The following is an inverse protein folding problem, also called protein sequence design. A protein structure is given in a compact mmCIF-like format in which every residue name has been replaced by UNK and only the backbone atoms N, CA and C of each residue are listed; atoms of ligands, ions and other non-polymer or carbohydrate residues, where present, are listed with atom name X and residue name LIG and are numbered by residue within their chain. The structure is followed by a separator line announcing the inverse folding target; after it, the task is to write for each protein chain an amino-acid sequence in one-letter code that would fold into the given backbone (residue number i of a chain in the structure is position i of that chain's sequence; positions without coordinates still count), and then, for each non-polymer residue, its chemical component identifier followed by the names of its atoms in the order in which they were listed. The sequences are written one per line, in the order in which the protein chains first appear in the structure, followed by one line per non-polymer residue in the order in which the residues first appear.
data_IF_920740647117
#
_entry.id   IF_920740647117
#
_cell.length_a   1.000
_cell.length_b   1.000
_cell.length_c   1.000
_cell.angle_alpha   90.00
_cell.angle_beta   90.00
_cell.angle_gamma   90.00
#
_symmetry.space_group_name_H-M   'P 1'
#
loop_
_entity.id
_entity.type
_entity.pdbx_description
1 polymer ?
#
# COMPACT_ATOMS: atom_id res chain seq x y z
N UNK A 1 -8.29 10.86 9.03
CA UNK A 1 -6.35 11.34 8.33
C UNK A 1 -6.58 11.09 6.73
N UNK A 2 -7.71 10.56 6.16
CA UNK A 2 -7.39 10.78 4.68
C UNK A 2 -7.86 12.08 4.11
N UNK A 3 -8.58 12.70 4.90
CA UNK A 3 -9.15 14.14 4.53
C UNK A 3 -7.74 15.25 4.32
N UNK A 4 -7.06 15.57 5.58
CA UNK A 4 -5.91 15.72 5.78
C UNK A 4 -4.95 16.00 4.82
N UNK A 5 -4.40 14.74 4.52
CA UNK A 5 -3.37 14.65 3.48
C UNK A 5 -4.00 15.08 2.06
N UNK A 6 -5.45 15.15 1.65
CA UNK A 6 -5.95 15.49 0.39
C UNK A 6 -5.94 17.46 0.10
N UNK A 7 -5.75 18.20 1.45
CA UNK A 7 -5.94 18.90 1.53
C UNK A 7 -4.16 19.50 1.78
N UNK A 8 -4.14 18.78 2.29
CA UNK A 8 -2.37 19.15 2.01
C UNK A 8 -1.49 19.12 0.86
N UNK A 9 -1.64 18.28 0.06
CA UNK A 9 -1.44 17.95 -1.48
C UNK A 9 -1.76 18.64 -2.26
N UNK A 10 -3.23 19.40 -2.28
CA UNK A 10 -3.90 20.58 -2.74
C UNK A 10 -3.31 21.50 -2.83
N UNK A 11 -2.81 22.26 -1.44
CA UNK A 11 -2.13 23.10 -1.34
C UNK A 11 -0.97 23.19 -1.98
N UNK A 12 0.03 22.00 -1.96
CA UNK A 12 0.80 22.05 -2.09
C UNK A 12 0.89 22.07 -3.99
N UNK A 13 0.05 21.73 -4.55
CA UNK A 13 -0.16 21.75 -5.74
C UNK A 13 -0.49 23.20 -6.60
N UNK A 14 -1.55 23.53 -5.83
CA UNK A 14 -2.12 24.97 -5.89
C UNK A 14 -0.90 25.61 -6.17
N UNK A 15 -0.29 25.93 -4.96
CA UNK A 15 0.80 26.74 -4.67
C UNK A 15 2.04 26.93 -6.00
N UNK A 16 2.26 25.74 -6.07
CA UNK A 16 3.28 25.34 -7.52
C UNK A 16 2.79 25.19 -8.95
N UNK A 17 1.44 25.04 -9.54
CA UNK A 17 0.61 25.29 -10.79
C UNK A 17 -0.23 25.74 -10.37
N UNK A 18 -0.57 27.02 -10.04
CA UNK A 18 -1.64 27.79 -10.20
C UNK A 18 -2.59 28.02 -11.75
N UNK A 19 -2.01 27.48 -12.37
CA UNK A 19 -2.18 27.83 -13.80
C UNK A 19 -3.18 26.36 -14.44
N UNK A 20 -2.96 25.23 -13.92
CA UNK A 20 -4.07 23.90 -13.69
C UNK A 20 -5.64 24.15 -13.88
N UNK A 21 -6.25 23.49 -14.79
CA UNK A 21 -7.74 23.49 -14.65
C UNK A 21 -8.40 22.78 -13.48
N UNK A 22 -8.84 22.48 -12.94
CA UNK A 22 -10.03 21.59 -12.15
C UNK A 22 -9.90 20.02 -12.21
N UNK A 23 -9.97 20.20 -13.48
CA UNK A 23 -10.06 18.64 -13.76
C UNK A 23 -8.41 18.10 -13.95
N UNK A 24 -7.44 18.89 -14.16
CA UNK A 24 -6.16 18.50 -13.60
C UNK A 24 -5.66 18.92 -12.36
N UNK A 25 -6.25 19.78 -11.89
CA UNK A 25 -5.92 19.84 -10.29
C UNK A 25 -6.12 18.68 -9.78
N UNK A 26 -7.82 18.00 -10.10
CA UNK A 26 -7.77 16.77 -9.12
C UNK A 26 -7.45 15.22 -9.72
N UNK A 27 -6.72 15.38 -11.26
CA UNK A 27 -6.11 14.48 -11.87
C UNK A 27 -4.80 13.91 -10.78
N UNK A 28 -4.09 15.11 -10.78
CA UNK A 28 -2.94 15.26 -10.42
C UNK A 28 -2.90 14.73 -8.66
N UNK A 29 -3.29 15.51 -7.88
CA UNK A 29 -3.64 15.24 -6.25
C UNK A 29 -4.18 13.55 -6.32
N UNK A 30 -5.33 13.23 -6.90
CA UNK A 30 -5.54 11.72 -6.96
C UNK A 30 -4.40 11.09 -7.00
N UNK A 31 -3.62 11.41 -8.29
CA UNK A 31 -2.13 10.44 -8.94
C UNK A 31 -1.08 10.52 -7.81
N UNK A 32 -0.89 11.39 -7.28
CA UNK A 32 0.14 11.56 -6.42
C UNK A 32 -0.38 11.00 -4.76
N UNK A 33 -1.63 11.11 -4.69
CA UNK A 33 -2.28 10.24 -3.32
C UNK A 33 -2.39 9.17 -3.36
N UNK A 34 -2.34 8.43 -4.54
CA UNK A 34 -2.28 7.15 -4.85
C UNK A 34 -1.03 6.58 -4.68
N UNK A 35 -0.36 7.08 -5.33
CA UNK A 35 1.58 6.89 -5.38
C UNK A 35 1.93 6.92 -3.68
N UNK A 36 1.50 8.02 -3.09
CA UNK A 36 1.75 7.66 -1.45
C UNK A 36 1.70 6.97 -0.93
N UNK A 37 0.32 6.62 -0.95
CA UNK A 37 -0.22 5.27 -0.36
C UNK A 37 0.12 4.02 -0.76
N UNK A 38 0.32 4.01 -2.26
CA UNK A 38 1.26 3.08 -2.38
C UNK A 38 2.39 2.55 -2.24
N UNK A 39 3.61 3.30 -1.98
CA UNK A 39 5.08 2.99 -1.14
C UNK A 39 4.61 3.10 -0.26
N UNK A 40 3.69 3.78 1.25
CA UNK A 40 3.81 3.26 2.02
C UNK A 40 3.42 1.75 2.20
N UNK A 41 1.84 1.50 2.01
CA UNK A 41 2.06 -0.32 1.87
C UNK A 41 2.83 -1.05 1.35
N UNK A 42 3.51 -0.58 0.07
CA UNK A 42 4.47 -2.02 -0.54
C UNK A 42 5.80 -1.72 0.30
N UNK A 43 5.72 -0.71 1.40
CA UNK A 43 7.30 -0.82 2.06
C UNK A 43 6.37 -0.73 3.59
N UNK A 44 6.08 -1.48 4.10
CA UNK A 44 5.69 -1.31 5.60
C UNK A 44 6.58 -1.98 5.93
N UNK A 45 7.60 -2.54 5.69
CA UNK A 45 8.67 -3.20 6.77
C UNK A 45 9.76 -1.92 6.90
N UNK A 46 9.52 -0.44 6.13
CA UNK A 46 10.25 0.73 6.48
C UNK A 46 9.49 1.46 7.61
N UNK A 47 8.74 1.47 7.98
CA UNK A 47 8.01 2.38 8.92
C UNK A 47 7.99 3.64 8.66
N UNK A 48 7.81 4.07 6.90
CA UNK A 48 7.80 5.41 6.35
C UNK A 48 6.55 6.49 7.02
N UNK A 49 7.04 7.69 7.32
CA UNK A 49 5.75 8.30 7.88
C UNK A 49 5.45 8.90 6.07
N UNK A 50 3.92 9.29 6.47
CA UNK A 50 3.16 9.50 5.00
C UNK A 50 4.13 11.39 4.77
N UNK A 51 5.15 11.84 5.86
CA UNK A 51 5.02 13.24 6.24
C UNK A 51 6.47 13.19 5.38
N UNK A 52 7.29 12.50 4.95
CA UNK A 52 8.41 11.88 4.57
C UNK A 52 8.17 12.14 3.06
N UNK A 53 7.04 11.42 2.70
CA UNK A 53 6.73 11.05 1.26
C UNK A 53 6.24 12.64 0.23
N UNK A 54 5.19 13.01 1.77
CA UNK A 54 4.95 14.35 1.01
C UNK A 54 5.83 15.37 0.97
N UNK A 55 7.05 15.63 1.89
CA UNK A 55 7.99 16.80 1.65
C UNK A 55 8.77 16.07 0.59
N UNK A 56 8.86 14.97 0.15
CA UNK A 56 9.62 14.54 -1.19
C UNK A 56 8.72 14.90 -2.23
N UNK A 57 7.30 14.82 -2.04
CA UNK A 57 6.60 15.45 -3.26
C UNK A 57 6.54 16.88 -3.50
N UNK A 58 6.73 17.36 -2.62
CA UNK A 58 7.06 19.16 -2.69
C UNK A 58 8.36 19.67 -3.36
N UNK A 59 9.06 18.70 -2.88
CA UNK A 59 10.27 18.46 -3.54
C UNK A 59 10.40 18.34 -4.96
N UNK A 60 9.85 17.44 -5.52
CA UNK A 60 9.56 16.86 -6.73
C UNK A 60 8.61 18.07 -8.00
N UNK A 61 7.76 18.62 -7.46
CA UNK A 61 6.92 19.61 -7.80
C UNK A 61 7.71 20.28 -8.14
N UNK A 62 8.55 20.67 -6.90
CA UNK A 62 9.14 22.47 -7.39
C UNK A 62 10.31 21.69 -8.38
N UNK A 63 11.01 20.63 -8.67
CA UNK A 63 11.50 20.39 -10.07
C UNK A 63 11.05 20.30 -10.98
N UNK A 64 9.71 19.59 -10.92
CA UNK A 64 8.77 19.78 -12.68
C UNK A 64 8.78 21.45 -12.92
N UNK A 65 8.85 22.36 -12.02
CA UNK A 65 8.11 23.72 -12.09
C UNK A 65 9.67 24.48 -12.74
N UNK A 66 10.79 23.90 -12.28
CA UNK A 66 11.75 24.18 -12.69
C UNK A 66 12.50 23.98 -14.00
N UNK A 67 12.25 22.75 -14.24
CA UNK A 67 12.85 22.10 -15.52
C UNK A 67 11.39 21.97 -16.93
N UNK A 68 10.60 22.31 -16.85
CA UNK A 68 9.34 21.60 -17.20
C UNK A 68 9.36 22.87 -18.51
N UNK A 69 9.15 22.10 -19.98
CA UNK A 69 9.73 22.71 -21.06
C UNK A 69 8.36 22.58 -22.41
N UNK A 70 7.27 23.52 -22.21
CA UNK A 70 6.40 23.49 -23.15
C UNK A 70 6.50 23.01 -24.70
N UNK A 71 7.53 23.08 -25.31
CA UNK A 71 8.06 22.83 -26.67
C UNK A 71 8.46 21.50 -26.79
N UNK A 72 8.52 20.86 -25.60
CA UNK A 72 8.45 19.01 -25.65
C UNK A 72 7.86 18.58 -25.92
N UNK A 73 6.61 19.24 -26.08
CA UNK A 73 4.94 18.49 -26.63
C UNK A 73 4.17 17.49 -25.48
N UNK A 74 4.92 17.31 -23.98
CA UNK A 74 4.27 16.34 -23.01
C UNK A 74 3.28 17.65 -22.65
N UNK A 75 2.66 16.82 -21.86
CA UNK A 75 1.47 17.39 -21.13
C UNK A 75 1.72 17.62 -19.92
N UNK A 76 2.39 18.92 -19.65
CA UNK A 76 2.34 19.31 -17.79
C UNK A 76 2.00 18.06 -17.06
N UNK A 77 1.15 17.90 -16.58
CA UNK A 77 0.17 16.80 -15.69
C UNK A 77 0.89 15.45 -16.01
N UNK A 78 1.48 15.05 -16.57
CA UNK A 78 1.83 13.60 -17.07
C UNK A 78 3.06 13.67 -16.83
N UNK A 79 3.97 14.86 -16.69
CA UNK A 79 5.07 15.44 -16.60
C UNK A 79 5.47 15.02 -15.18
N UNK A 80 4.60 15.91 -14.22
CA UNK A 80 4.47 16.03 -12.95
C UNK A 80 4.07 14.80 -12.32
N UNK A 81 3.20 14.13 -12.64
CA UNK A 81 2.92 12.35 -12.29
C UNK A 81 4.74 11.40 -12.18
N UNK A 82 5.17 12.01 -13.66
CA UNK A 82 6.54 11.27 -13.55
C UNK A 82 7.47 11.25 -12.99
N UNK A 83 7.73 12.70 -12.89
CA UNK A 83 8.49 13.15 -11.87
C UNK A 83 8.56 12.92 -9.98
N UNK A 84 7.50 13.33 -10.21
CA UNK A 84 6.87 12.57 -8.08
C UNK A 84 6.42 11.19 -8.42
N UNK A 85 6.56 10.02 -9.28
CA UNK A 85 6.63 9.02 -8.72
C UNK A 85 8.23 8.09 -9.02
N UNK A 86 9.08 9.20 -9.88
CA UNK A 86 10.57 8.80 -9.81
C UNK A 86 10.85 9.57 -8.31
N UNK A 87 11.04 10.19 -7.98
CA UNK A 87 10.78 10.89 -6.67
C UNK A 87 10.69 9.79 -5.59
N UNK A 88 9.47 9.67 -5.40
CA UNK A 88 9.08 8.73 -4.49
C UNK A 88 10.16 7.44 -3.95
N UNK A 89 10.15 6.57 -5.60
CA UNK A 89 10.94 5.60 -5.42
C UNK A 89 12.24 5.99 -5.32
N UNK A 90 13.23 6.68 -5.63
CA UNK A 90 14.73 7.22 -4.93
C UNK A 90 14.31 7.98 -3.50
N UNK A 91 13.86 8.10 -2.88
CA UNK A 91 12.95 8.21 -1.60
C UNK A 91 13.24 6.92 -0.78
N UNK A 92 12.84 6.19 -1.16
CA UNK A 92 12.42 4.99 -0.40
C UNK A 92 13.68 4.05 -0.85
N UNK A 93 14.25 3.91 -2.00
CA UNK A 93 15.26 3.20 -1.98
C UNK A 93 16.83 4.06 -1.22
N UNK A 94 16.62 5.27 -1.15
CA UNK A 94 17.42 5.67 0.01
C UNK A 94 17.15 5.48 1.43
N UNK A 95 16.34 5.52 1.49
CA UNK A 95 15.95 4.75 3.13
C UNK A 95 16.03 3.61 3.28
N UNK A 96 15.71 2.90 2.30
CA UNK A 96 16.28 0.93 2.57
C UNK A 96 17.90 0.97 2.66
N UNK A 97 18.26 1.81 1.83
CA UNK A 97 19.74 1.88 1.88
C UNK A 97 20.34 2.81 3.53
N UNK A 98 19.53 3.77 4.04
CA UNK A 98 20.15 4.26 5.04
C UNK A 98 20.27 3.25 6.10
N UNK A 99 18.42 2.66 6.11
CA UNK A 99 18.29 1.17 7.13
C UNK A 99 19.19 0.10 7.05
N UNK A 100 19.60 -0.57 5.96
CA UNK A 100 20.64 -1.26 5.72
C UNK A 100 21.73 -0.81 6.38
N UNK A 101 22.44 0.54 6.05
CA UNK A 101 23.76 0.76 6.76
C UNK A 101 23.71 0.45 8.63
N UNK A 102 22.57 1.19 8.92
CA UNK A 102 22.53 1.05 10.68
C UNK A 102 22.58 0.02 11.06
N UNK A 103 21.61 -1.36 10.27
CA UNK A 103 21.53 -2.35 10.26
C UNK A 103 23.06 -2.45 10.24
N UNK A 104 24.19 -2.56 9.26
CA UNK A 104 25.60 -2.78 9.02
C UNK A 104 26.45 -2.58 10.53
N UNK A 105 26.36 -1.38 10.48
CA UNK A 105 26.87 -0.45 11.97
C UNK A 105 26.60 -0.76 13.08
N UNK A 106 25.14 -1.07 12.97
CA UNK A 106 24.89 -2.22 14.57
C UNK A 106 25.34 -3.01 14.81
N UNK A 107 25.89 -4.51 13.77
CA UNK A 107 26.25 -5.42 14.09
C UNK A 107 27.59 -5.26 13.88
N UNK A 108 28.07 -4.57 13.39
CA UNK A 108 30.01 -3.98 13.61
C UNK A 108 30.67 -3.84 14.79
N UNK A 109 29.42 -3.76 15.99
CA UNK A 109 29.63 -3.00 17.52
C UNK A 109 30.30 -1.78 17.42
N UNK A 110 29.90 -0.90 16.34
CA UNK A 110 30.63 1.09 16.97
C UNK A 110 29.40 1.35 17.71
N UNK A 111 29.22 1.31 19.00
CA UNK A 111 28.72 2.00 19.97
C UNK A 111 29.02 1.48 21.28
N UNK A 112 29.09 2.26 21.96
CA UNK A 112 30.41 2.44 23.44
C UNK A 112 30.01 1.39 23.78
N UNK A 113 30.61 0.38 25.16
CA UNK A 113 31.09 -0.81 25.15
C UNK A 113 30.91 -0.61 26.73
N UNK A 114 30.04 0.66 26.95
CA UNK A 114 30.14 1.18 28.51
C UNK A 114 28.62 1.01 29.18
N UNK A 115 27.56 0.61 28.54
CA UNK A 115 26.36 0.24 29.49
C UNK A 115 25.61 -1.14 28.77
N UNK A 116 25.11 -1.82 29.96
CA UNK A 116 24.57 -2.92 29.95
C UNK A 116 23.00 -3.08 29.99
N UNK A 117 23.02 -2.68 28.30
CA UNK A 117 21.57 -2.69 27.90
C UNK A 117 21.40 -3.94 26.75
N UNK A 118 20.89 -4.27 26.99
CA UNK A 118 20.01 -5.24 26.09
C UNK A 118 20.67 -5.00 24.83
N UNK A 119 21.81 -5.63 23.92
CA UNK A 119 21.99 -5.78 22.84
C UNK A 119 20.93 -4.86 22.24
N UNK A 120 20.96 -3.80 21.46
CA UNK A 120 20.16 -3.38 20.61
C UNK A 120 19.99 -4.30 19.32
N UNK A 121 20.58 -5.35 18.81
CA UNK A 121 20.50 -6.58 18.12
C UNK A 121 18.82 -7.05 19.30
N UNK A 122 19.02 -7.48 19.94
CA UNK A 122 18.16 -8.60 20.68
C UNK A 122 16.91 -7.77 20.75
N UNK A 123 16.56 -6.44 21.47
CA UNK A 123 15.59 -5.92 21.38
C UNK A 123 14.71 -5.90 19.70
N UNK A 124 15.93 -5.64 18.79
CA UNK A 124 14.60 -5.31 17.23
C UNK A 124 14.92 -6.87 16.49
N UNK A 125 15.46 -8.14 16.95
CA UNK A 125 14.99 -9.23 16.80
C UNK A 125 13.94 -9.46 17.21
N UNK A 126 13.80 -9.10 18.17
CA UNK A 126 12.11 -9.46 19.62
C UNK A 126 11.21 -9.08 18.84
N UNK A 127 11.51 -7.99 18.23
CA UNK A 127 10.46 -7.10 17.57
C UNK A 127 9.89 -6.87 16.08
N UNK A 128 11.48 -7.89 15.72
CA UNK A 128 10.80 -8.11 13.91
C UNK A 128 10.05 -9.34 13.77
N UNK A 129 10.72 -10.67 15.35
CA UNK A 129 9.96 -11.41 15.35
C UNK A 129 8.26 -12.52 15.76
N UNK A 130 8.45 -11.13 16.75
CA UNK A 130 7.38 -11.06 17.25
C UNK A 130 6.18 -10.61 16.17
N UNK A 131 6.78 -9.35 15.19
CA UNK A 131 5.57 -8.62 14.03
C UNK A 131 6.11 -9.62 13.67
N UNK A 132 7.06 -10.63 12.70
CA UNK A 132 6.26 -11.39 11.87
C UNK A 132 5.89 -12.72 12.41
N UNK A 133 5.92 -12.83 13.60
CA UNK A 133 4.98 -14.12 13.76
C UNK A 133 3.39 -13.66 14.05
N UNK A 134 3.22 -12.67 14.31
CA UNK A 134 1.95 -11.63 14.56
C UNK A 134 1.34 -11.52 13.48
N UNK A 135 1.87 -11.17 12.28
CA UNK A 135 1.49 -11.17 11.05
C UNK A 135 1.29 -12.39 10.25
N UNK A 136 2.05 -13.89 10.80
CA UNK A 136 1.83 -14.92 10.02
C UNK A 136 0.70 -15.60 10.45
N UNK A 137 0.42 -15.32 12.28
CA UNK A 137 -0.54 -16.16 12.91
C UNK A 137 -1.62 -15.53 12.40
N UNK A 138 -1.81 -13.60 12.15
CA UNK A 138 -3.18 -13.19 11.71
C UNK A 138 -3.36 -13.51 10.59
N UNK A 139 -2.58 -13.59 9.57
CA UNK A 139 -2.46 -14.41 8.26
C UNK A 139 -3.01 -15.44 8.17
N UNK A 140 -2.41 -16.63 9.17
CA UNK A 140 -3.20 -18.13 9.62
C UNK A 140 -4.64 -17.74 9.42
N UNK A 141 -5.18 -17.24 10.77
CA UNK A 141 -6.14 -16.80 11.22
C UNK A 141 -7.47 -16.62 10.23
N UNK A 142 -7.43 -15.09 9.19
CA UNK A 142 -7.78 -14.72 8.41
C UNK A 142 -7.70 -16.21 7.33
N UNK A 143 -6.60 -17.07 6.70
CA UNK A 143 -6.94 -17.95 5.98
C UNK A 143 -8.00 -18.94 6.49
N UNK A 144 -7.92 -19.25 8.14
CA UNK A 144 -8.94 -20.05 8.16
C UNK A 144 -10.31 -20.09 8.37
N UNK A 145 -10.47 -18.49 8.78
CA UNK A 145 -12.10 -18.00 8.83
C UNK A 145 -12.73 -18.05 7.40
N UNK A 146 -11.93 -17.73 6.31
CA UNK A 146 -12.49 -17.85 4.96
C UNK A 146 -12.69 -19.37 4.73
N UNK A 147 -11.59 -20.20 5.04
CA UNK A 147 -11.61 -21.50 5.18
C UNK A 147 -13.38 -21.94 6.07
N UNK A 148 -13.73 -22.12 6.82
CA UNK A 148 -14.67 -22.14 7.69
C UNK A 148 -15.87 -21.43 6.94
N UNK A 149 -15.31 -20.48 6.77
CA UNK A 149 -16.87 -19.67 6.16
C UNK A 149 -17.33 -20.25 4.54
N UNK A 150 -16.48 -20.49 3.76
CA UNK A 150 -16.75 -21.21 2.64
C UNK A 150 -17.12 -23.28 3.03
N UNK A 151 -16.97 -23.62 3.97
CA UNK A 151 -17.22 -24.78 4.92
C UNK A 151 -18.95 -24.79 4.61
N UNK A 152 -19.26 -23.67 5.50
CA UNK A 152 -20.43 -23.05 5.93
C UNK A 152 -21.57 -22.87 4.78
N UNK A 153 -21.31 -22.43 3.55
CA UNK A 153 -21.77 -22.29 2.69
C UNK A 153 -22.91 -23.28 2.63
N UNK A 154 -23.95 -23.19 1.72
CA UNK A 154 -25.10 -24.36 1.44
C UNK A 154 -25.36 -24.70 -0.02
N UNK A 155 -24.82 -23.83 -1.10
CA UNK A 155 -24.35 -23.71 -2.24
C UNK A 155 -23.39 -24.13 -2.62
N UNK A 156 -23.34 -25.99 -3.18
CA UNK A 156 -21.96 -26.42 -3.64
C UNK A 156 -20.85 -25.42 -4.62
N UNK A 157 -21.83 -24.94 -5.87
CA UNK A 157 -21.13 -24.28 -6.89
C UNK A 157 -20.56 -23.14 -6.00
N UNK A 158 -20.80 -22.31 -5.12
CA UNK A 158 -20.71 -20.81 -4.67
C UNK A 158 -19.25 -21.62 -3.76
N UNK A 159 -18.96 -22.78 -3.43
CA UNK A 159 -17.95 -23.32 -2.27
C UNK A 159 -17.10 -23.44 -3.40
N UNK A 160 -17.25 -24.31 -4.51
CA UNK A 160 -16.14 -24.70 -5.84
C UNK A 160 -15.75 -23.74 -6.08
N UNK A 161 -16.54 -22.61 -6.53
CA UNK A 161 -15.82 -21.05 -7.29
C UNK A 161 -14.90 -20.22 -6.12
N UNK A 162 -15.93 -20.36 -4.82
CA UNK A 162 -14.41 -19.40 -4.07
C UNK A 162 -13.16 -20.59 -3.55
N UNK A 163 -13.62 -21.30 -3.84
CA UNK A 163 -12.13 -22.48 -3.49
C UNK A 163 -11.35 -21.64 -4.89
N UNK A 164 -11.51 -22.03 -5.78
CA UNK A 164 -10.80 -21.61 -6.86
C UNK A 164 -10.22 -19.86 -6.96
N UNK A 165 -11.32 -18.92 -6.45
CA UNK A 165 -10.87 -18.11 -6.36
C UNK A 165 -9.60 -17.71 -5.56
N UNK A 166 -9.55 -18.49 -4.14
CA UNK A 166 -8.49 -18.15 -3.19
C UNK A 166 -7.46 -19.12 -3.85
N UNK A 167 -7.19 -20.15 -4.67
CA UNK A 167 -6.49 -20.80 -5.61
C UNK A 167 -5.77 -19.94 -6.33
N UNK A 168 -5.83 -18.67 -6.63
CA UNK A 168 -5.59 -17.80 -7.63
C UNK A 168 -5.91 -17.83 -8.78
N UNK A 169 -6.57 -18.89 -9.58
CA UNK A 169 -7.43 -19.18 -10.69
C UNK A 169 -8.28 -17.98 -11.44
N UNK A 170 -7.87 -17.78 -12.73
CA UNK A 170 -8.84 -16.84 -13.35
C UNK A 170 -9.93 -16.61 -13.43
N UNK A 171 -10.71 -15.65 -13.69
CA UNK A 171 -12.04 -15.60 -13.44
C UNK A 171 -12.94 -16.12 -14.65
N UNK A 172 -12.02 -16.25 -15.50
CA UNK A 172 -12.85 -16.78 -17.22
C UNK A 172 -12.49 -18.45 -17.00
N UNK A 173 -11.40 -18.74 -16.11
CA UNK A 173 -11.62 -20.28 -15.98
C UNK A 173 -12.57 -21.16 -14.67
N UNK A 174 -13.08 -20.00 -13.93
CA UNK A 174 -13.84 -20.65 -12.63
C UNK A 174 -15.19 -20.31 -13.25
N UNK A 175 -15.40 -19.28 -14.55
CA UNK A 175 -16.72 -19.72 -15.18
C UNK A 175 -17.00 -20.15 -15.75
N UNK A 176 -16.20 -20.70 -17.11
CA UNK A 176 -15.87 -21.82 -17.74
C UNK A 176 -15.84 -23.57 -16.98
N UNK A 177 -15.03 -24.15 -15.87
CA UNK A 177 -14.99 -25.11 -15.23
C UNK A 177 -16.36 -25.03 -14.41
N UNK A 178 -17.25 -23.98 -14.13
CA UNK A 178 -18.30 -24.33 -13.21
C UNK A 178 -19.66 -24.17 -13.94
N UNK A 179 -19.68 -24.08 -14.66
CA UNK A 179 -20.41 -23.36 -16.06
C UNK A 179 -21.49 -22.22 -15.28
N UNK A 180 -20.78 -20.98 -14.58
CA UNK A 180 -21.22 -19.95 -14.04
C UNK A 180 -20.83 -19.19 -15.10
N UNK A 181 -22.38 -17.53 -15.14
CA UNK A 181 -22.09 -16.44 -15.22
C UNK A 181 -21.19 -15.48 -14.92
N UNK A 182 -20.07 -14.56 -15.55
CA UNK A 182 -19.21 -13.73 -14.49
C UNK A 182 -19.98 -12.91 -13.42
N UNK A 183 -21.31 -12.66 -13.61
CA UNK A 183 -21.94 -11.98 -12.92
C UNK A 183 -22.46 -12.35 -11.67
N UNK A 184 -22.67 -14.13 -11.69
CA UNK A 184 -22.84 -15.14 -10.39
C UNK A 184 -21.50 -15.26 -9.70
N UNK A 185 -20.35 -15.35 -10.60
CA UNK A 185 -18.95 -15.14 -9.51
C UNK A 185 -18.68 -13.95 -8.79
N UNK A 186 -19.22 -12.53 -9.55
CA UNK A 186 -18.78 -11.39 -8.39
C UNK A 186 -20.00 -11.41 -7.56
N UNK A 187 -21.43 -12.13 -7.38
CA UNK A 187 -22.00 -12.44 -6.41
C UNK A 187 -21.49 -12.70 -5.16
N UNK A 188 -20.41 -14.27 -5.74
CA UNK A 188 -19.87 -14.71 -4.49
C UNK A 188 -18.88 -14.50 -4.22
N UNK A 189 -18.05 -13.64 -4.54
CA UNK A 189 -16.94 -13.11 -4.30
C UNK A 189 -17.55 -11.73 -3.50
N UNK A 190 -18.54 -11.36 -3.75
CA UNK A 190 -19.05 -10.24 -2.93
C UNK A 190 -19.68 -10.92 -1.85
N UNK A 191 -20.20 -11.92 -1.52
CA UNK A 191 -20.55 -12.72 0.11
C UNK A 191 -19.44 -12.71 0.75
N UNK A 192 -18.10 -13.19 -0.16
CA UNK A 192 -16.80 -13.12 0.84
C UNK A 192 -16.16 -11.98 1.30
N UNK A 193 -16.18 -10.71 0.13
CA UNK A 193 -15.96 -9.57 0.22
C UNK A 193 -16.99 -9.12 1.96
N UNK A 194 -17.87 -8.94 1.57
CA UNK A 194 -19.17 -8.83 3.13
C UNK A 194 -18.63 -9.64 4.27
N UNK A 195 -18.14 -10.89 4.19
CA UNK A 195 -17.83 -11.84 5.33
C UNK A 195 -16.96 -11.26 6.09
N UNK A 196 -15.80 -11.12 5.27
CA UNK A 196 -14.22 -10.22 5.39
C UNK A 196 -14.78 -8.66 5.97
N UNK A 197 -15.68 -8.33 5.32
CA UNK A 197 -15.94 -6.62 5.88
C UNK A 197 -16.20 -6.69 7.52
N UNK A 198 -17.04 -7.48 7.59
CA UNK A 198 -18.22 -7.87 9.45
C UNK A 198 -17.12 -8.57 10.28
N UNK A 199 -15.83 -9.30 9.67
CA UNK A 199 -14.61 -9.55 10.67
C UNK A 199 -14.16 -8.19 11.11
N UNK A 200 -13.67 -7.26 10.39
CA UNK A 200 -13.10 -6.29 10.63
C UNK A 200 -13.82 -5.22 11.77
N UNK A 201 -15.09 -5.03 10.97
CA UNK A 201 -15.94 -3.94 11.44
C UNK A 201 -16.68 -4.29 13.09
N UNK A 202 -16.37 -5.67 13.37
CA UNK A 202 -17.00 -6.09 14.87
C UNK A 202 -18.55 -6.69 14.18
N UNK A 203 -18.78 -7.74 14.35
CA UNK A 203 -19.99 -7.74 14.81
C UNK A 203 -21.72 -6.85 14.35
N UNK A 204 -21.57 -5.99 13.74
CA UNK A 204 -22.95 -5.36 13.81
C UNK A 204 -23.87 -5.85 12.65
N UNK A 205 -24.84 -6.50 13.22
CA UNK A 205 -25.96 -7.14 12.82
C UNK A 205 -26.02 -8.52 11.86
N UNK A 206 -25.83 -9.75 13.04
CA UNK A 206 -25.97 -10.92 12.17
C UNK A 206 -27.49 -11.17 13.63
#
# INVERSE_FOLDING_TARGET
MSNRLNDIIYHVVHNEFPELGDEQYLMVINSIRSEIFRYIFANGDLNIEPEELLTTTYLALKEVKAKFNNMRGTKLTSYIIYIVKRRLADFVRTFRRKEKLEYIAKICGYKDSSEQQLNPFELMADFHVSRNYQSFEMMKNILDSIVIYIQQLDNPIEKEALKYVCAGESKTFVCCTLNITRRQLERYINHLKNYLISLINGSSNI
#
